data_IF_452887840472
#
_entry.id   IF_452887840472
#
_cell.length_a   1.000
_cell.length_b   1.000
_cell.length_c   1.000
_cell.angle_alpha   90.00
_cell.angle_beta   90.00
_cell.angle_gamma   90.00
#
_symmetry.space_group_name_H-M   'P 1'
#
loop_
_entity.id
_entity.type
_entity.pdbx_description
1 polymer ?
#
# COMPACT_ATOMS: atom_id res chain seq x y z
N UNK A 1 -16.66 -24.31 10.79
CA UNK A 1 -15.60 -23.22 11.82
C UNK A 1 -14.13 -24.12 11.89
N UNK A 2 -13.39 -24.51 11.50
CA UNK A 2 -12.25 -24.78 12.12
C UNK A 2 -11.64 -23.90 12.79
N UNK A 3 -11.55 -23.98 13.76
CA UNK A 3 -10.52 -22.62 14.83
C UNK A 3 -9.32 -23.80 14.83
N UNK A 4 -8.29 -23.24 13.60
CA UNK A 4 -6.96 -24.06 13.83
C UNK A 4 -6.48 -23.22 15.08
N UNK A 5 -5.67 -24.44 15.96
CA UNK A 5 -5.14 -23.92 17.03
C UNK A 5 -3.31 -23.44 16.17
N UNK A 6 -3.03 -22.24 15.71
CA UNK A 6 -1.92 -21.84 15.80
C UNK A 6 -0.98 -21.91 16.96
N UNK A 7 -0.97 -22.98 17.66
CA UNK A 7 -0.27 -22.87 19.33
C UNK A 7 1.08 -23.91 18.33
N UNK A 8 1.67 -24.04 17.54
CA UNK A 8 2.27 -24.68 17.21
C UNK A 8 3.44 -24.36 16.94
N UNK A 9 3.52 -22.55 16.25
CA UNK A 9 4.91 -21.36 16.01
C UNK A 9 5.02 -20.68 17.01
N UNK A 10 4.76 -20.71 18.32
CA UNK A 10 5.17 -19.83 19.39
C UNK A 10 6.59 -19.40 19.40
N UNK A 11 7.88 -20.11 18.77
CA UNK A 11 9.17 -19.48 18.74
C UNK A 11 9.47 -18.79 17.92
N UNK A 12 8.52 -18.94 16.15
CA UNK A 12 8.70 -18.17 15.27
C UNK A 12 8.00 -16.81 15.42
N UNK A 13 6.94 -16.58 15.91
CA UNK A 13 6.13 -15.80 16.28
C UNK A 13 6.96 -14.87 17.39
N UNK A 14 7.63 -15.31 18.41
CA UNK A 14 7.76 -15.01 19.51
C UNK A 14 9.31 -14.35 19.12
N UNK A 15 10.21 -14.71 18.22
CA UNK A 15 11.47 -14.20 17.05
C UNK A 15 10.99 -12.79 16.24
N UNK A 16 9.80 -12.89 15.40
CA UNK A 16 9.31 -11.73 14.63
C UNK A 16 8.54 -10.90 15.61
N UNK A 17 7.78 -10.68 17.07
CA UNK A 17 7.77 -9.97 17.87
C UNK A 17 9.12 -9.25 18.33
N UNK A 18 10.44 -10.12 18.76
CA UNK A 18 11.33 -9.53 19.50
C UNK A 18 12.27 -8.31 18.32
N UNK A 19 12.19 -8.92 16.91
CA UNK A 19 12.46 -8.17 15.72
C UNK A 19 11.55 -6.76 15.43
N UNK A 20 10.44 -6.87 15.32
CA UNK A 20 9.38 -5.36 15.57
C UNK A 20 9.51 -5.36 16.50
N UNK A 21 9.56 -4.84 17.82
CA UNK A 21 9.93 -4.41 19.05
C UNK A 21 10.92 -3.78 19.10
N UNK A 22 12.39 -4.12 18.70
CA UNK A 22 13.22 -3.41 18.07
C UNK A 22 13.42 -2.38 17.22
N UNK A 23 12.73 -2.75 15.99
CA UNK A 23 12.46 -1.89 15.09
C UNK A 23 11.20 -0.44 15.40
N UNK A 24 10.47 -0.93 16.44
CA UNK A 24 9.71 -0.34 16.68
C UNK A 24 10.01 1.02 17.89
N UNK A 25 11.03 0.60 18.66
CA UNK A 25 12.13 1.03 19.75
C UNK A 25 13.28 2.24 18.62
N UNK A 26 13.69 1.58 17.78
CA UNK A 26 14.45 2.49 16.69
C UNK A 26 13.63 3.51 16.14
N UNK A 27 12.34 4.05 16.06
CA UNK A 27 11.51 4.44 15.31
C UNK A 27 11.97 5.90 15.57
N UNK A 28 11.53 6.68 14.05
CA UNK A 28 11.74 8.18 13.88
C UNK A 28 10.68 8.99 14.27
N UNK A 29 9.92 10.20 14.88
CA UNK A 29 9.04 10.90 15.18
C UNK A 29 9.26 11.31 13.87
N UNK A 30 7.88 11.71 13.60
CA UNK A 30 7.65 12.28 12.49
C UNK A 30 6.82 13.27 12.69
N UNK A 31 6.86 14.50 12.41
CA UNK A 31 6.26 16.03 12.57
C UNK A 31 4.89 16.07 11.53
N UNK A 32 3.71 16.68 11.84
CA UNK A 32 2.63 16.63 10.83
C UNK A 32 3.16 16.70 9.81
N UNK A 33 4.06 17.90 9.14
CA UNK A 33 4.28 18.41 7.92
C UNK A 33 5.15 17.06 6.91
N UNK A 34 5.80 16.24 7.82
CA UNK A 34 6.50 14.77 7.75
C UNK A 34 5.34 13.83 7.13
N UNK A 35 4.13 13.50 7.65
CA UNK A 35 3.01 12.70 7.61
C UNK A 35 2.37 13.38 6.68
N UNK A 36 2.21 14.37 6.09
CA UNK A 36 1.20 14.65 4.73
C UNK A 36 1.99 14.53 3.53
N UNK A 37 3.76 14.03 3.49
CA UNK A 37 4.48 13.46 2.51
C UNK A 37 4.60 12.08 2.66
N UNK A 38 4.58 11.71 1.14
CA UNK A 38 4.60 9.86 1.09
C UNK A 38 6.26 9.93 1.32
N UNK A 39 6.47 8.63 1.18
CA UNK A 39 8.02 8.18 1.84
C UNK A 39 9.03 8.54 0.52
N UNK A 40 8.71 8.14 -0.68
CA UNK A 40 9.38 8.46 -1.88
C UNK A 40 8.03 8.67 -2.99
N UNK A 41 8.52 9.46 -4.13
CA UNK A 41 7.67 9.00 -5.38
C UNK A 41 8.42 9.43 -6.12
N UNK A 42 8.34 9.10 -7.74
CA UNK A 42 8.92 9.35 -8.84
C UNK A 42 8.02 8.78 -10.33
N UNK A 43 9.00 9.41 -11.37
CA UNK A 43 8.60 9.20 -12.78
C UNK A 43 10.02 8.39 -13.22
N UNK A 44 9.46 7.25 -13.92
CA UNK A 44 10.46 6.66 -14.73
C UNK A 44 10.08 5.91 -16.17
N UNK A 45 10.57 6.04 -16.95
CA UNK A 45 10.26 4.91 -17.92
C UNK A 45 9.57 3.18 -17.82
N UNK A 46 8.41 2.89 -17.97
CA UNK A 46 8.11 1.68 -17.73
C UNK A 46 7.70 1.18 -19.37
N UNK A 47 6.92 -0.02 -18.64
CA UNK A 47 5.82 -0.92 -19.69
C UNK A 47 4.44 -0.55 -18.94
N UNK A 48 3.40 -0.28 -19.96
CA UNK A 48 1.98 -0.34 -19.32
C UNK A 48 1.77 -2.18 -20.02
N UNK A 49 0.21 -2.46 -19.94
CA UNK A 49 -0.02 -4.18 -20.33
C UNK A 49 0.56 -4.37 -21.54
N UNK A 50 0.14 -3.09 -22.45
CA UNK A 50 0.23 -3.26 -24.19
C UNK A 50 1.05 -2.64 -24.61
N UNK A 51 1.92 -1.49 -24.19
CA UNK A 51 2.57 -0.58 -24.67
C UNK A 51 3.69 -0.02 -23.76
N UNK A 52 4.88 0.55 -24.30
CA UNK A 52 5.78 1.42 -23.89
C UNK A 52 5.02 2.61 -22.94
N UNK A 53 5.72 3.12 -22.06
CA UNK A 53 5.53 4.20 -21.29
C UNK A 53 6.14 4.68 -20.03
N UNK A 54 5.23 5.20 -19.03
CA UNK A 54 5.64 5.76 -17.90
C UNK A 54 5.05 5.10 -16.37
N UNK A 55 5.98 4.98 -15.74
CA UNK A 55 5.48 4.50 -14.13
C UNK A 55 5.62 6.01 -13.29
N UNK A 56 4.24 6.20 -12.39
CA UNK A 56 4.42 7.08 -11.38
C UNK A 56 4.47 6.29 -10.09
N UNK A 57 5.20 6.24 -9.30
CA UNK A 57 5.43 5.38 -8.12
C UNK A 57 5.08 6.49 -7.00
N UNK A 58 4.34 6.12 -5.94
CA UNK A 58 3.87 6.65 -4.66
C UNK A 58 3.95 5.55 -3.67
N UNK A 59 5.38 5.33 -2.75
CA UNK A 59 5.21 4.81 -1.73
C UNK A 59 4.51 5.59 -0.28
N UNK A 60 3.63 5.43 0.14
CA UNK A 60 2.83 5.78 1.27
C UNK A 60 3.29 5.63 2.27
N UNK A 61 3.04 6.60 3.48
CA UNK A 61 4.10 6.35 5.13
C UNK A 61 2.63 5.95 5.82
N UNK A 62 2.09 5.24 5.99
CA UNK A 62 1.09 4.31 7.00
C UNK A 62 1.62 4.32 8.51
N UNK A 63 0.37 3.88 9.04
CA UNK A 63 0.83 2.88 10.58
C UNK A 63 1.28 1.97 10.45
N UNK A 64 1.05 0.74 8.89
CA UNK A 64 1.42 -0.24 8.78
C UNK A 64 0.47 -1.09 9.24
N UNK A 65 0.67 -2.19 8.17
CA UNK A 65 -0.55 -3.35 8.18
C UNK A 65 -2.01 -3.92 9.51
N UNK A 66 -2.48 -4.69 9.43
CA UNK A 66 -3.70 -4.80 10.72
C UNK A 66 -2.56 -6.24 11.01
N UNK A 67 -2.00 -6.84 10.31
CA UNK A 67 -0.88 -8.20 10.30
C UNK A 67 0.41 -7.91 10.89
N UNK A 68 1.16 -6.65 10.62
CA UNK A 68 2.31 -6.30 10.98
C UNK A 68 2.07 -5.67 12.92
N UNK A 69 1.00 -5.25 12.73
CA UNK A 69 0.24 -4.66 14.00
C UNK A 69 -0.44 -5.83 15.01
N UNK A 70 -0.36 -6.75 14.48
CA UNK A 70 -1.97 -7.99 15.14
C UNK A 70 -0.59 -8.54 16.24
N UNK A 71 -1.41 -9.95 16.69
CA UNK A 71 -0.51 -10.46 17.62
C UNK A 71 0.59 -10.85 17.49
N UNK A 72 1.04 -11.28 16.42
CA UNK A 72 1.72 -12.20 15.44
C UNK A 72 2.73 -11.21 14.78
N UNK A 73 3.00 -10.38 14.76
CA UNK A 73 3.86 -9.34 14.21
C UNK A 73 3.98 -9.28 13.03
N UNK A 74 3.14 -10.19 12.24
CA UNK A 74 3.31 -9.83 10.67
C UNK A 74 4.09 -10.91 10.09
N UNK A 75 4.02 -10.53 8.81
CA UNK A 75 5.14 -11.60 7.86
C UNK A 75 6.84 -11.07 8.24
N UNK A 76 7.75 -12.04 8.28
CA UNK A 76 8.67 -12.24 9.41
C UNK A 76 9.74 -11.58 8.10
N UNK A 77 9.49 -10.91 6.74
CA UNK A 77 10.29 -10.95 6.11
C UNK A 77 10.11 -9.74 5.79
N UNK A 78 8.72 -9.03 6.48
CA UNK A 78 8.29 -7.68 5.46
C UNK A 78 9.36 -6.41 6.17
N UNK A 79 9.91 -5.39 5.09
CA UNK A 79 10.78 -4.65 5.24
C UNK A 79 10.09 -3.40 5.54
N UNK A 80 9.08 -3.15 5.22
CA UNK A 80 8.35 -1.94 5.24
C UNK A 80 7.90 -1.10 6.69
N UNK A 81 8.13 -1.99 7.77
CA UNK A 81 7.68 -1.75 9.13
C UNK A 81 8.89 -0.92 9.24
N UNK A 82 9.94 -0.76 8.51
CA UNK A 82 11.08 0.09 9.23
C UNK A 82 10.05 1.85 8.38
N UNK A 83 9.62 1.54 7.36
CA UNK A 83 8.83 2.90 7.10
C UNK A 83 7.65 3.23 7.70
N UNK A 84 7.15 2.45 8.13
CA UNK A 84 5.82 2.64 8.42
C UNK A 84 5.77 3.31 9.95
N UNK A 85 4.81 4.08 10.46
CA UNK A 85 4.54 4.95 11.22
C UNK A 85 4.52 3.80 13.11
N UNK A 86 4.06 2.20 13.06
CA UNK A 86 3.45 2.33 14.45
C UNK A 86 2.39 2.74 14.82
N UNK A 87 2.41 4.38 14.94
CA UNK A 87 1.50 4.94 15.55
C UNK A 87 0.37 5.07 14.77
N UNK A 88 -0.88 5.14 14.98
CA UNK A 88 -2.47 5.76 14.18
C UNK A 88 -2.04 6.88 13.30
N UNK A 89 -2.04 6.88 12.23
CA UNK A 89 -1.99 8.54 11.65
C UNK A 89 -3.39 8.69 10.78
N UNK A 90 -4.08 10.04 11.11
CA UNK A 90 -4.98 10.27 10.41
C UNK A 90 -5.24 10.22 8.83
N UNK A 91 -6.49 9.63 8.70
CA UNK A 91 -6.59 9.41 7.35
C UNK A 91 -6.49 10.56 6.23
N UNK A 92 -6.73 11.77 6.79
CA UNK A 92 -6.62 12.79 5.90
C UNK A 92 -4.70 13.03 5.44
N UNK A 93 -3.76 12.51 6.62
CA UNK A 93 -2.40 12.90 6.23
C UNK A 93 -2.44 11.62 4.89
N UNK A 94 -2.95 10.23 4.99
CA UNK A 94 -2.67 9.38 3.76
C UNK A 94 -3.10 10.44 2.49
N UNK A 95 -4.19 11.08 2.84
CA UNK A 95 -5.03 11.77 1.46
C UNK A 95 -3.80 12.61 0.90
N UNK A 96 -3.42 13.96 1.78
CA UNK A 96 -2.11 14.61 2.04
C UNK A 96 -1.07 14.14 1.04
N UNK A 97 -0.80 12.97 1.61
CA UNK A 97 0.27 12.52 0.62
C UNK A 97 0.01 12.20 -0.61
N UNK A 98 -0.85 12.03 -0.95
CA UNK A 98 -1.72 11.68 -2.30
C UNK A 98 -1.61 13.14 -3.18
N UNK A 99 -2.27 14.16 -2.41
CA UNK A 99 -2.17 14.90 -3.00
C UNK A 99 -0.76 15.49 -3.64
N UNK A 100 -0.47 15.96 -2.69
CA UNK A 100 1.25 16.29 -2.48
C UNK A 100 2.31 15.28 -3.81
N UNK A 101 2.01 14.10 -3.43
CA UNK A 101 2.90 13.42 -5.14
C UNK A 101 2.22 14.02 -6.66
N UNK A 102 0.67 13.96 -6.42
CA UNK A 102 0.06 14.49 -7.58
C UNK A 102 0.55 15.69 -7.89
N UNK A 103 0.47 16.81 -7.22
CA UNK A 103 0.68 18.57 -7.17
C UNK A 103 2.43 18.50 -7.84
N UNK A 104 3.34 17.69 -7.41
CA UNK A 104 4.53 17.87 -7.64
C UNK A 104 4.57 17.00 -9.23
N UNK A 105 4.09 16.26 -9.32
CA UNK A 105 4.34 15.64 -10.87
C UNK A 105 3.36 15.49 -11.65
N UNK A 106 2.22 16.66 -11.44
CA UNK A 106 0.87 16.63 -12.21
C UNK A 106 1.42 17.32 -13.81
N UNK A 107 2.16 17.99 -13.57
CA UNK A 107 2.83 19.12 -14.95
C UNK A 107 3.48 18.46 -15.53
N UNK A 108 4.35 17.43 -15.22
CA UNK A 108 5.16 16.23 -15.79
C UNK A 108 4.76 15.25 -16.26
N UNK A 109 3.13 14.89 -15.62
CA UNK A 109 2.17 13.89 -16.56
C UNK A 109 1.33 14.43 -17.65
N UNK A 110 1.39 15.56 -17.62
CA UNK A 110 0.14 16.18 -18.11
C UNK A 110 0.97 16.78 -19.32
N UNK A 111 2.00 17.37 -19.78
CA UNK A 111 3.12 17.81 -20.47
C UNK A 111 3.85 16.43 -21.74
N UNK A 112 3.79 14.86 -20.75
CA UNK A 112 4.43 14.13 -21.60
C UNK A 112 3.80 13.20 -22.75
N UNK A 113 4.13 12.67 -23.77
CA UNK A 113 3.10 12.11 -25.01
C UNK A 113 2.66 10.83 -24.23
N UNK A 114 3.59 10.31 -24.12
CA UNK A 114 3.06 8.76 -23.07
C UNK A 114 1.67 8.61 -22.36
N UNK A 115 1.44 7.76 -22.19
CA UNK A 115 0.68 7.10 -21.08
C UNK A 115 1.23 6.49 -19.62
N UNK A 116 0.58 6.72 -18.28
CA UNK A 116 1.31 6.10 -17.09
C UNK A 116 0.22 5.03 -16.56
N UNK A 117 1.25 4.31 -16.01
CA UNK A 117 1.02 3.37 -15.07
C UNK A 117 0.80 4.06 -13.75
N UNK A 118 -0.05 4.05 -12.63
CA UNK A 118 -0.04 4.57 -11.47
C UNK A 118 0.64 3.52 -10.68
N UNK A 119 1.39 3.50 -9.91
CA UNK A 119 1.89 2.28 -8.40
C UNK A 119 1.83 2.84 -7.18
N UNK A 120 1.22 2.43 -6.28
CA UNK A 120 0.73 3.03 -5.24
C UNK A 120 1.22 1.71 -3.92
N UNK A 121 2.26 1.80 -3.52
CA UNK A 121 2.99 1.30 -2.28
C UNK A 121 2.84 1.48 -1.13
N UNK A 122 2.62 0.33 -0.39
CA UNK A 122 2.00 0.28 1.03
C UNK A 122 2.54 -0.78 2.19
N UNK A 123 3.07 -1.45 1.35
CA UNK A 123 3.76 -2.73 1.12
C UNK A 123 2.24 -4.04 1.84
N UNK A 124 1.56 -3.69 0.30
CA UNK A 124 0.62 -4.76 0.54
C UNK A 124 -0.43 -5.07 0.81
N UNK A 125 -1.13 -4.68 1.40
CA UNK A 125 -2.28 -4.02 2.26
C UNK A 125 -3.31 -2.65 1.85
N UNK A 126 -2.88 -2.51 0.69
CA UNK A 126 -3.90 -1.58 0.27
C UNK A 126 -5.57 -1.60 0.95
N UNK A 127 -6.04 -2.50 0.83
CA UNK A 127 -7.46 -2.61 1.30
C UNK A 127 -7.64 -3.36 2.29
N UNK A 128 -6.41 -3.55 3.30
CA UNK A 128 -6.92 -3.27 4.65
C UNK A 128 -7.31 -2.09 5.51
N UNK A 129 -8.41 -2.02 6.03
CA UNK A 129 -9.52 -1.41 6.58
C UNK A 129 -8.88 -0.35 7.50
N UNK A 130 -8.21 -0.92 8.40
CA UNK A 130 -7.63 -0.40 9.85
C UNK A 130 -6.34 0.77 8.93
N UNK A 131 -5.78 0.04 8.07
CA UNK A 131 -4.71 1.37 7.43
C UNK A 131 -4.68 2.04 6.61
N UNK A 132 -5.62 1.35 5.33
CA UNK A 132 -6.17 2.41 4.78
C UNK A 132 -7.41 2.16 4.55
N UNK A 133 -8.54 3.45 5.05
CA UNK A 133 -10.30 3.34 5.46
C UNK A 133 -10.62 3.06 3.74
N UNK A 134 -11.89 2.58 3.59
CA UNK A 134 -12.55 2.58 2.74
C UNK A 134 -12.44 4.16 1.66
N UNK A 135 -12.88 5.14 3.01
CA UNK A 135 -13.48 6.60 2.40
C UNK A 135 -11.73 7.41 1.90
N UNK A 136 -10.59 6.91 2.44
CA UNK A 136 -9.28 6.99 1.41
C UNK A 136 -9.11 6.56 0.47
N UNK A 137 -9.02 5.23 0.07
CA UNK A 137 -9.50 4.11 -1.10
C UNK A 137 -10.62 5.61 -2.14
N UNK A 138 -11.87 5.87 -2.08
CA UNK A 138 -12.35 6.05 -2.39
C UNK A 138 -11.95 7.42 -2.82
N UNK A 139 -11.07 8.23 -2.31
CA UNK A 139 -10.49 9.32 -2.47
C UNK A 139 -9.60 9.02 -3.11
N UNK A 140 -8.48 8.64 -3.31
CA UNK A 140 -7.84 7.85 -4.51
C UNK A 140 -8.41 7.48 -5.81
N UNK A 141 -9.69 6.45 -5.32
CA UNK A 141 -9.79 6.41 -6.84
C UNK A 141 -10.51 7.58 -7.66
N UNK A 142 -11.15 8.22 -7.05
CA UNK A 142 -11.38 9.92 -7.68
C UNK A 142 -10.64 11.28 -8.15
N UNK A 143 -9.31 10.89 -7.51
CA UNK A 143 -8.00 11.39 -7.82
C UNK A 143 -7.49 10.72 -9.08
N UNK A 144 -7.55 9.65 -9.31
CA UNK A 144 -7.08 8.90 -10.62
C UNK A 144 -7.97 9.11 -11.44
N UNK A 145 -9.20 9.06 -11.20
CA UNK A 145 -9.88 9.25 -12.21
C UNK A 145 -9.93 10.85 -13.19
N UNK A 146 -9.25 11.47 -12.42
CA UNK A 146 -9.59 13.50 -12.77
C UNK A 146 -8.20 13.30 -13.90
N UNK A 147 -6.99 11.98 -13.97
CA UNK A 147 -5.99 12.41 -14.38
C UNK A 147 -6.28 11.94 -15.75
N UNK A 148 -6.64 11.84 -17.15
CA UNK A 148 -7.00 11.17 -18.31
C UNK A 148 -5.49 10.51 -18.83
N UNK A 149 -4.19 11.25 -18.35
CA UNK A 149 -2.75 9.95 -18.87
C UNK A 149 -2.40 8.58 -17.81
N UNK A 150 -3.17 8.70 -16.89
CA UNK A 150 -3.25 7.61 -16.32
C UNK A 150 -4.24 6.39 -16.81
N UNK A 151 -3.83 5.18 -17.05
CA UNK A 151 -4.54 4.54 -17.83
C UNK A 151 -4.42 3.07 -16.96
N UNK A 152 -3.32 2.77 -16.04
CA UNK A 152 -3.35 1.41 -15.59
C UNK A 152 -2.89 2.09 -13.91
N UNK A 153 -3.44 0.99 -12.74
CA UNK A 153 -2.86 1.49 -11.79
C UNK A 153 -2.78 0.15 -11.10
N UNK A 154 -1.30 -0.20 -10.11
CA UNK A 154 -1.05 -1.18 -9.73
C UNK A 154 -1.23 -1.20 -8.35
N UNK A 155 -1.74 -1.89 -7.24
CA UNK A 155 -2.16 -1.70 -5.95
C UNK A 155 -1.15 -3.32 -5.32
N UNK A 156 -1.20 -3.55 -4.24
CA UNK A 156 -0.66 -4.13 -3.17
C UNK A 156 -1.63 -4.71 -2.71
N UNK A 157 -1.85 -6.40 -2.36
CA UNK A 157 -2.80 -6.75 -1.17
C UNK A 157 -2.72 -7.90 -0.60
N UNK A 158 -2.47 -8.12 0.57
CA UNK A 158 -2.88 -9.57 1.34
C UNK A 158 -4.01 -9.80 0.83
N UNK A 159 -4.12 -11.47 0.26
CA UNK A 159 -5.39 -12.05 0.20
C UNK A 159 -6.72 -11.86 1.07
N UNK A 160 -6.67 -12.19 2.50
CA UNK A 160 -7.39 -11.35 3.29
C UNK A 160 -8.08 -10.38 3.47
N UNK A 161 -7.54 -9.69 2.77
CA UNK A 161 -8.25 -8.09 2.57
C UNK A 161 -9.14 -7.95 1.39
N UNK A 162 -8.70 -8.67 0.58
CA UNK A 162 -9.44 -8.54 -0.24
C UNK A 162 -10.87 -9.08 -0.69
N UNK A 163 -11.67 -8.22 -0.87
CA UNK A 163 -13.62 -8.95 -0.67
C UNK A 163 -13.79 -8.48 -2.10
N UNK A 164 -14.99 -9.53 -2.84
CA UNK A 164 -15.75 -8.92 -3.87
C UNK A 164 -16.38 -7.44 -4.02
N UNK A 165 -16.46 -6.94 -2.72
CA UNK A 165 -17.37 -5.56 -2.62
C UNK A 165 -16.26 -4.69 -3.16
N UNK A 166 -15.15 -5.12 -1.95
CA UNK A 166 -14.01 -3.77 -2.45
C UNK A 166 -13.51 -3.76 -3.71
N UNK A 167 -13.21 -4.97 -4.65
CA UNK A 167 -13.19 -5.21 -6.45
C UNK A 167 -14.27 -4.45 -7.20
N UNK A 168 -15.56 -4.96 -6.73
CA UNK A 168 -16.87 -3.74 -7.51
C UNK A 168 -16.76 -2.89 -6.98
N UNK A 169 -16.41 -2.12 -6.04
CA UNK A 169 -16.24 -0.63 -5.85
C UNK A 169 -15.33 0.11 -6.55
N UNK A 170 -14.25 -0.44 -6.51
CA UNK A 170 -12.83 -0.04 -6.94
C UNK A 170 -13.18 -0.19 -8.55
N UNK A 171 -13.30 -1.37 -9.05
CA UNK A 171 -13.98 -0.81 -10.79
C UNK A 171 -14.87 0.08 -11.09
N UNK A 172 -16.24 -0.16 -10.65
CA UNK A 172 -16.94 0.95 -10.45
C UNK A 172 -16.69 2.59 -10.59
N UNK A 173 -15.49 2.66 -9.53
CA UNK A 173 -14.83 4.02 -9.46
C UNK A 173 -13.45 4.19 -10.67
N UNK A 174 -13.04 3.32 -11.37
CA UNK A 174 -11.90 3.50 -12.01
C UNK A 174 -12.03 2.59 -13.42
N UNK A 175 -12.22 3.41 -14.30
CA UNK A 175 -12.21 3.05 -16.14
C UNK A 175 -11.22 2.76 -17.04
N UNK A 176 -10.02 2.06 -16.22
CA UNK A 176 -8.83 1.61 -16.51
C UNK A 176 -8.41 0.35 -16.50
N UNK A 177 -7.02 -0.23 -16.62
CA UNK A 177 -6.78 -1.75 -16.43
C UNK A 177 -5.91 -0.82 -14.81
N UNK A 178 -6.48 -2.04 -14.01
CA UNK A 178 -5.74 -2.47 -12.74
C UNK A 178 -5.56 -3.85 -12.13
N UNK A 179 -4.02 -3.95 -12.02
CA UNK A 179 -3.54 -4.95 -11.43
C UNK A 179 -3.54 -4.46 -9.78
N UNK A 180 -3.58 -5.81 -8.95
CA UNK A 180 -3.79 -6.10 -7.95
C UNK A 180 -2.51 -7.37 -7.52
N UNK A 181 -1.23 -6.23 -6.99
CA UNK A 181 -0.59 -7.82 -6.90
C UNK A 181 -1.18 -8.25 -5.28
N UNK A 182 -0.65 -10.20 -5.49
CA UNK A 182 -1.19 -10.50 -4.10
C UNK A 182 0.26 -11.21 -3.40
N UNK A 183 0.35 -10.83 -2.39
CA UNK A 183 1.84 -11.23 -1.40
C UNK A 183 0.69 -12.41 -0.84
N UNK A 184 1.30 -14.05 -1.85
CA UNK A 184 0.97 -15.16 -1.70
C UNK A 184 2.54 -15.35 -0.56
N UNK A 185 3.52 -15.79 -1.07
CA UNK A 185 5.29 -15.37 -0.87
C UNK A 185 5.39 -16.99 -1.09
N UNK A 186 4.56 -18.27 -0.71
CA UNK A 186 4.43 -19.06 -0.72
C UNK A 186 3.03 -20.13 -0.94
N UNK A 187 2.60 -21.44 -1.90
CA UNK A 187 1.66 -22.05 -1.67
C UNK A 187 1.62 -23.32 -0.78
N UNK A 188 2.80 -23.18 0.26
CA UNK A 188 2.63 -24.41 1.27
C UNK A 188 2.52 -23.40 2.84
N UNK A 189 1.07 -23.92 3.15
CA UNK A 189 0.61 -23.45 4.25
C UNK A 189 1.21 -23.63 5.48
N UNK A 190 2.89 -24.71 5.93
CA UNK A 190 3.25 -24.63 6.89
C UNK A 190 4.55 -23.37 6.86
N UNK A 191 5.33 -23.12 5.68
CA UNK A 191 6.23 -21.96 5.12
C UNK A 191 5.18 -20.69 5.40
N UNK A 192 3.92 -20.37 4.79
CA UNK A 192 2.91 -19.54 4.67
C UNK A 192 2.41 -18.59 6.67
#
# INVERSE_FOLDING_TARGET
>A
MSTKKYSENNLIVEKIKKFRSKAIKQKRNYNENQLDKPISFWIKEDRLLKIKGKEFTIILRTQGCSWALGPDGGCSMCGYVQDSTFEKIDQAHIKNQIDYAFQQKLTEIMEEEEDFVLKIYNSGSFFDDDEISESTRDYIYKKIAEIPKIKELVIESRVDYITQEKLIKMRRSLDIYIEVAIGLETINDHIR
#
